data_IF_059756139712
#
_entry.id   IF_059756139712
#
_cell.length_a   1.000
_cell.length_b   1.000
_cell.length_c   1.000
_cell.angle_alpha   90.00
_cell.angle_beta   90.00
_cell.angle_gamma   90.00
#
_symmetry.space_group_name_H-M   'P 1'
#
loop_
_entity.id
_entity.type
_entity.pdbx_description
1 polymer ?
#
# COMPACT_ATOMS: atom_id res chain seq x y z
N UNK A 1 6.08 -21.46 9.82
CA UNK A 1 5.58 -20.26 8.81
C UNK A 1 5.02 -20.31 7.98
N UNK A 2 3.72 -20.09 8.37
CA UNK A 2 2.82 -20.31 7.59
C UNK A 2 2.70 -18.55 6.21
N UNK A 3 2.87 -18.72 4.89
CA UNK A 3 2.70 -17.93 4.35
C UNK A 3 2.05 -18.15 3.45
N UNK A 4 0.67 -17.80 3.44
CA UNK A 4 -1.25 -18.50 3.27
C UNK A 4 -2.22 -17.24 2.61
N UNK A 5 -1.00 -15.53 2.75
CA UNK A 5 -2.08 -14.88 3.05
C UNK A 5 -1.22 -13.79 1.98
N UNK A 6 -0.12 -13.91 1.39
CA UNK A 6 0.42 -12.98 0.02
C UNK A 6 -0.52 -12.29 -0.48
N UNK A 7 0.18 -11.15 -0.13
CA UNK A 7 -0.91 -9.81 -0.47
C UNK A 7 0.15 -8.89 -1.70
N UNK A 8 1.05 -8.73 -1.42
CA UNK A 8 1.98 -7.87 -2.35
C UNK A 8 3.56 -8.12 -2.67
N UNK A 9 4.07 -7.47 -3.53
CA UNK A 9 5.72 -7.99 -3.68
C UNK A 9 6.34 -6.61 -4.38
N UNK A 10 7.65 -6.50 -3.59
CA UNK A 10 8.49 -5.53 -4.02
C UNK A 10 10.05 -6.04 -4.35
N UNK A 11 10.24 -6.04 -5.74
CA UNK A 11 11.63 -6.32 -6.30
C UNK A 11 12.73 -5.63 -6.12
N UNK A 12 13.86 -5.95 -5.03
CA UNK A 12 14.77 -5.44 -4.94
C UNK A 12 16.32 -5.60 -5.26
N UNK A 13 16.22 -6.74 -6.70
CA UNK A 13 16.86 -7.39 -7.31
C UNK A 13 16.69 -8.50 -7.92
N UNK A 14 17.39 -9.19 -8.73
CA UNK A 14 16.94 -10.29 -10.15
C UNK A 14 16.33 -11.15 -9.97
N UNK A 15 16.88 -11.37 -8.49
CA UNK A 15 16.06 -12.47 -8.13
C UNK A 15 15.95 -12.66 -5.96
N UNK A 16 15.51 -10.92 -5.64
CA UNK A 16 15.84 -10.52 -4.76
C UNK A 16 14.18 -10.05 -4.81
N UNK A 17 13.39 -10.36 -3.63
CA UNK A 17 11.97 -9.98 -3.51
C UNK A 17 11.78 -9.66 -2.14
N UNK A 18 10.96 -8.81 -1.60
CA UNK A 18 9.85 -8.98 -0.34
C UNK A 18 8.69 -8.96 -0.60
N UNK A 19 7.97 -9.67 0.02
CA UNK A 19 6.84 -10.00 0.25
C UNK A 19 5.94 -9.57 1.60
N UNK A 20 4.86 -9.21 1.47
CA UNK A 20 3.95 -9.09 2.27
C UNK A 20 2.91 -9.81 2.41
N UNK A 21 2.81 -10.74 4.17
CA UNK A 21 1.78 -11.19 4.03
C UNK A 21 0.90 -10.95 4.77
N UNK A 22 -0.28 -10.43 4.76
CA UNK A 22 -1.39 -9.70 5.09
C UNK A 22 -1.63 -9.97 6.38
N UNK A 23 -2.29 -11.15 6.93
CA UNK A 23 -2.68 -12.00 7.64
C UNK A 23 -2.00 -13.15 8.31
N UNK A 24 -1.77 -13.72 9.79
CA UNK A 24 -1.45 -15.15 9.86
C UNK A 24 -2.83 -16.35 9.08
N UNK A 25 -3.67 -15.70 9.53
CA UNK A 25 -5.04 -17.21 8.86
C UNK A 25 -4.72 -16.82 7.28
N UNK A 26 -4.86 -17.88 6.90
CA UNK A 26 -4.75 -18.04 5.38
C UNK A 26 -6.79 -17.39 5.30
N UNK A 27 -6.78 -17.11 3.22
CA UNK A 27 -7.68 -17.20 2.82
C UNK A 27 -9.07 -17.68 3.51
N UNK A 28 -10.03 -16.52 4.21
CA UNK A 28 -11.06 -17.69 4.50
C UNK A 28 -11.99 -16.70 5.52
N UNK A 29 -12.72 -17.61 6.39
CA UNK A 29 -13.69 -17.15 7.54
C UNK A 29 -12.42 -16.94 8.60
N UNK A 30 -11.98 -17.53 8.82
CA UNK A 30 -10.44 -16.83 10.14
C UNK A 30 -9.80 -15.74 9.77
N UNK A 31 -9.46 -15.78 8.52
CA UNK A 31 -8.84 -14.44 8.47
C UNK A 31 -9.51 -13.02 8.22
N UNK A 32 -11.03 -13.72 7.68
CA UNK A 32 -11.84 -12.59 8.13
C UNK A 32 -12.21 -12.13 10.26
N UNK A 33 -12.15 -13.21 10.49
CA UNK A 33 -12.30 -12.92 12.02
C UNK A 33 -10.67 -12.44 12.80
N UNK A 34 -9.76 -12.51 12.05
CA UNK A 34 -8.69 -12.09 12.61
C UNK A 34 -8.64 -10.41 12.48
N UNK A 35 -9.12 -10.49 11.09
CA UNK A 35 -9.06 -8.49 10.75
C UNK A 35 -9.82 -8.09 11.46
N UNK A 36 -10.86 -8.32 11.64
CA UNK A 36 -12.27 -7.59 12.73
C UNK A 36 -11.20 -7.41 13.84
N UNK A 37 -10.88 -8.58 14.33
CA UNK A 37 -10.08 -8.39 15.52
C UNK A 37 -8.85 -6.87 15.58
N UNK A 38 -8.57 -6.97 14.36
CA UNK A 38 -7.34 -5.93 14.18
C UNK A 38 -6.08 -6.20 15.03
N UNK A 39 -5.89 -7.68 14.79
CA UNK A 39 -4.54 -7.94 15.19
C UNK A 39 -3.11 -7.66 14.40
N UNK A 40 -2.33 -7.51 14.88
CA UNK A 40 -1.39 -7.16 14.20
C UNK A 40 -0.58 -8.44 14.10
N UNK A 41 -1.31 -9.68 12.97
CA UNK A 41 -0.09 -10.72 12.92
C UNK A 41 0.68 -10.75 11.45
N UNK A 42 0.06 -9.74 10.47
CA UNK A 42 1.20 -9.44 9.15
C UNK A 42 2.34 -9.61 9.41
N UNK A 43 3.56 -9.65 8.47
CA UNK A 43 4.81 -9.99 8.45
C UNK A 43 5.15 -9.59 6.80
N UNK A 44 6.20 -9.71 7.00
CA UNK A 44 7.36 -9.09 5.42
C UNK A 44 8.24 -10.20 5.68
N UNK A 45 8.34 -10.99 4.54
CA UNK A 45 9.26 -12.05 4.29
C UNK A 45 10.60 -11.97 3.02
N UNK A 46 11.20 -11.58 3.23
CA UNK A 46 12.00 -11.41 2.02
C UNK A 46 13.08 -13.20 1.71
N UNK A 47 12.81 -12.74 0.15
CA UNK A 47 13.19 -14.01 -1.01
C UNK A 47 14.32 -13.38 -1.62
N UNK A 48 15.44 -14.46 -1.13
CA UNK A 48 17.28 -14.41 -1.09
C UNK A 48 17.53 -14.77 -2.59
N UNK A 49 16.53 -14.99 -3.36
CA UNK A 49 17.03 -16.32 -4.77
C UNK A 49 17.10 -17.61 -4.16
N UNK A 50 17.20 -17.88 -3.11
CA UNK A 50 17.33 -19.50 -2.96
C UNK A 50 16.15 -19.61 -1.78
N UNK A 51 15.89 -18.94 -0.57
CA UNK A 51 15.42 -19.14 0.49
C UNK A 51 14.30 -18.14 0.83
N UNK A 52 13.46 -18.57 1.67
CA UNK A 52 12.35 -17.47 1.81
C UNK A 52 12.68 -17.49 3.73
N UNK A 53 12.95 -15.89 4.21
CA UNK A 53 13.44 -15.53 5.84
C UNK A 53 12.04 -14.48 6.09
N UNK A 54 11.85 -14.43 7.48
CA UNK A 54 11.03 -13.84 7.99
C UNK A 54 11.98 -12.56 8.64
N UNK A 55 11.50 -11.08 8.17
CA UNK A 55 11.75 -9.80 8.22
C UNK A 55 11.53 -9.02 8.84
N UNK A 56 10.30 -8.91 8.60
CA UNK A 56 9.48 -8.37 9.83
C UNK A 56 7.98 -9.33 10.52
N UNK A 57 8.02 -8.86 11.88
CA UNK A 57 6.63 -9.47 12.16
C UNK A 57 5.73 -8.11 12.82
N UNK A 58 4.35 -9.23 13.37
CA UNK A 58 4.13 -8.16 14.12
C UNK A 58 3.52 -7.02 13.28
N UNK A 59 3.05 -6.88 11.87
CA UNK A 59 2.76 -6.08 11.05
C UNK A 59 1.63 -5.94 11.15
N UNK A 60 0.44 -4.58 10.96
CA UNK A 60 -0.51 -4.33 11.24
C UNK A 60 -1.33 -4.19 9.57
N UNK A 61 -1.51 -5.68 9.03
CA UNK A 61 -2.22 -6.25 8.08
C UNK A 61 -0.81 -4.72 6.77
N UNK A 62 -0.27 -6.19 6.30
CA UNK A 62 0.51 -5.01 5.24
C UNK A 62 0.01 -5.21 4.19
N UNK A 63 -0.47 -4.17 3.57
CA UNK A 63 -1.53 -4.16 2.18
C UNK A 63 -0.66 -3.44 1.21
N UNK A 64 0.43 -3.04 1.23
CA UNK A 64 0.84 -1.91 -0.13
C UNK A 64 2.96 -1.53 -0.09
N UNK A 65 3.35 -2.39 -0.77
CA UNK A 65 5.27 -2.52 -0.98
C UNK A 65 5.39 -1.45 -1.82
N UNK A 66 6.06 -0.81 -1.82
CA UNK A 66 7.14 0.05 -2.84
C UNK A 66 8.07 0.35 -2.58
N UNK A 67 9.50 0.40 -3.32
CA UNK A 67 10.73 1.03 -3.28
C UNK A 67 11.13 2.08 -3.88
N UNK A 68 11.62 3.24 -3.45
CA UNK A 68 12.55 4.01 -3.85
C UNK A 68 14.19 3.74 -3.87
N UNK A 69 14.03 3.44 -5.27
CA UNK A 69 15.34 2.46 -5.79
C UNK A 69 17.14 4.04 -5.64
N UNK A 70 16.65 5.54 -5.53
CA UNK A 70 17.29 6.02 -5.64
C UNK A 70 17.60 6.36 -4.03
N UNK A 71 16.73 6.81 -3.08
CA UNK A 71 17.12 6.90 -1.58
C UNK A 71 17.46 5.57 -0.76
N UNK A 72 17.57 4.37 -1.69
CA UNK A 72 17.38 3.04 -1.00
C UNK A 72 16.13 2.71 0.21
N UNK A 73 14.96 3.35 -0.19
CA UNK A 73 13.66 3.25 1.00
C UNK A 73 12.75 2.22 0.84
N UNK A 74 12.46 1.36 1.72
CA UNK A 74 10.97 0.03 1.03
C UNK A 74 9.87 0.79 1.90
N UNK A 75 8.70 1.08 1.12
CA UNK A 75 7.73 1.55 1.94
C UNK A 75 6.60 0.58 2.16
N UNK A 76 5.88 0.34 3.27
CA UNK A 76 4.85 -0.64 3.84
C UNK A 76 3.91 -0.10 4.30
N UNK A 77 2.44 -0.21 3.53
CA UNK A 77 1.66 0.27 3.32
C UNK A 77 0.78 -0.71 4.65
N UNK A 78 0.28 -0.23 6.06
CA UNK A 78 -0.16 -0.55 7.23
C UNK A 78 -1.66 -0.46 7.12
N UNK A 79 -2.38 -1.55 6.29
CA UNK A 79 -3.78 -1.37 6.16
C UNK A 79 -4.45 -0.16 7.38
N UNK A 80 -4.94 -1.05 8.16
CA UNK A 80 -5.76 -0.95 9.49
C UNK A 80 -5.18 -0.17 10.80
N UNK A 81 -3.31 0.17 10.56
CA UNK A 81 -2.82 1.26 11.41
C UNK A 81 -3.10 2.85 10.08
N UNK A 82 -3.63 2.52 9.00
CA UNK A 82 -3.85 3.90 8.06
C UNK A 82 -2.82 4.52 8.27
N UNK A 83 -1.16 3.80 7.92
CA UNK A 83 -0.33 4.60 8.04
C UNK A 83 0.88 3.58 6.65
N UNK A 84 1.77 4.41 6.48
CA UNK A 84 3.08 4.29 5.88
C UNK A 84 4.58 3.72 6.99
N UNK A 85 5.01 2.81 7.11
CA UNK A 85 6.06 2.93 7.53
C UNK A 85 7.46 2.42 6.49
N UNK A 86 8.10 3.23 6.65
CA UNK A 86 9.11 3.92 5.96
C UNK A 86 10.38 3.05 6.36
N UNK A 87 11.64 2.18 5.60
CA UNK A 87 12.44 1.48 5.78
C UNK A 87 13.68 1.98 5.63
N UNK A 88 14.77 2.05 6.17
CA UNK A 88 16.35 2.08 5.19
C UNK A 88 16.42 0.33 4.47
N UNK A 89 16.72 0.30 3.42
CA UNK A 89 17.46 -1.27 2.65
C UNK A 89 18.51 -0.81 2.82
N UNK A 90 19.00 -1.77 3.54
CA UNK A 90 20.98 -1.83 3.40
C UNK A 90 21.66 -2.46 2.87
N UNK A 91 22.80 -2.85 2.23
CA UNK A 91 23.79 -3.24 1.56
C UNK A 91 23.25 -4.37 1.36
N UNK A 92 23.18 -4.69 2.46
CA UNK A 92 22.89 -6.47 2.69
C UNK A 92 21.61 -7.31 2.83
N UNK A 93 20.55 -5.95 2.06
CA UNK A 93 19.26 -6.47 2.26
C UNK A 93 18.40 -6.47 3.73
N UNK A 94 19.32 -5.77 4.43
CA UNK A 94 18.46 -5.91 5.81
C UNK A 94 17.11 -4.44 5.93
N UNK A 95 16.30 -4.23 6.60
CA UNK A 95 15.55 -3.36 6.84
C UNK A 95 16.22 -2.55 8.14
N UNK A 96 16.26 -1.33 7.89
CA UNK A 96 16.16 -0.05 9.48
C UNK A 96 15.01 0.28 9.11
N UNK A 97 13.84 0.25 10.43
CA UNK A 97 13.05 1.48 10.46
C UNK A 97 13.38 2.53 10.79
N UNK A 98 12.85 3.74 10.03
CA UNK A 98 13.22 4.93 9.78
C UNK A 98 11.43 5.72 10.58
N UNK A 99 10.93 6.10 10.05
CA UNK A 99 9.81 6.29 10.52
C UNK A 99 8.68 5.74 10.24
N UNK A 100 7.48 6.25 10.43
CA UNK A 100 5.80 5.99 9.80
C UNK A 100 4.96 7.45 9.15
N UNK A 101 4.46 7.55 8.08
CA UNK A 101 3.97 8.67 7.81
C UNK A 101 2.24 8.05 8.18
N UNK A 102 1.57 8.95 8.83
CA UNK A 102 0.06 8.69 9.63
C UNK A 102 -0.92 9.25 7.96
N UNK A 103 -1.92 8.59 7.57
CA UNK A 103 -2.40 9.13 6.71
C UNK A 103 -3.76 9.44 7.08
N UNK A 104 -3.99 9.29 8.11
CA UNK A 104 -5.52 8.77 8.72
C UNK A 104 -6.61 8.04 7.56
N UNK A 105 -6.27 7.05 6.83
CA UNK A 105 -6.76 6.51 5.47
C UNK A 105 -6.02 4.69 4.90
N UNK A 106 -6.92 4.21 4.93
CA UNK A 106 -5.97 2.80 4.89
C UNK A 106 -5.49 2.58 3.87
N UNK A 107 -4.27 2.24 3.42
CA UNK A 107 -3.78 1.93 2.01
C UNK A 107 -3.64 0.99 1.56
N UNK A 108 -3.82 0.76 0.46
CA UNK A 108 -3.90 -0.40 -0.60
C UNK A 108 -2.87 -0.38 -1.66
N UNK A 109 -2.35 0.67 -2.02
CA UNK A 109 -1.31 0.55 -3.29
C UNK A 109 -0.35 1.74 -2.82
N UNK A 110 0.76 1.30 -3.43
CA UNK A 110 1.85 2.54 -3.17
C UNK A 110 2.92 2.36 -4.66
N UNK A 111 2.66 3.94 -5.15
CA UNK A 111 3.31 3.81 -6.40
C UNK A 111 4.70 5.03 -5.99
N UNK A 112 5.94 4.64 -6.35
CA UNK A 112 7.12 5.90 -5.80
C UNK A 112 7.07 6.31 -7.89
N UNK A 113 7.26 8.00 -7.35
CA UNK A 113 7.68 8.79 -8.66
C UNK A 113 9.09 8.49 -8.62
N UNK A 114 9.51 8.30 -9.72
CA UNK A 114 11.20 7.82 -10.26
C UNK A 114 12.22 9.54 -10.29
N UNK A 115 10.99 10.78 -10.85
CA UNK A 115 11.80 12.04 -10.85
C UNK A 115 12.08 12.53 -9.68
N UNK A 116 11.06 12.44 -8.76
CA UNK A 116 10.52 13.08 -7.17
C UNK A 116 11.00 12.10 -6.36
N UNK A 117 10.99 11.18 -6.32
CA UNK A 117 11.04 10.28 -5.18
C UNK A 117 9.11 10.27 -4.15
N UNK A 118 8.59 11.28 -4.58
CA UNK A 118 7.14 11.25 -3.97
C UNK A 118 6.46 10.11 -4.14
N UNK A 119 5.68 9.73 -2.87
CA UNK A 119 4.99 8.74 -2.86
C UNK A 119 3.42 8.70 -3.18
N UNK A 120 2.64 8.04 -4.13
CA UNK A 120 1.53 8.18 -4.48
C UNK A 120 0.70 6.90 -3.88
N UNK A 121 -0.47 6.82 -3.61
CA UNK A 121 -1.08 6.39 -2.41
C UNK A 121 -2.38 5.86 -2.55
N UNK A 122 -3.06 4.59 -3.59
CA UNK A 122 -4.44 4.51 -3.38
C UNK A 122 -5.12 3.54 -1.58
N UNK A 123 -5.72 4.57 -1.36
CA UNK A 123 -6.51 3.73 -0.42
C UNK A 123 -8.00 3.71 -0.54
N UNK A 124 -8.38 2.86 1.04
CA UNK A 124 -9.69 3.08 1.42
C UNK A 124 -10.09 3.76 2.74
N UNK A 125 -10.57 4.96 2.24
CA UNK A 125 -10.79 5.94 3.37
C UNK A 125 -12.07 5.39 4.30
N UNK A 126 -12.81 4.37 3.85
CA UNK A 126 -13.74 3.96 4.69
C UNK A 126 -14.11 2.17 4.82
N UNK A 127 -13.01 2.06 5.62
CA UNK A 127 -12.63 0.21 5.75
C UNK A 127 -13.73 -0.79 5.37
N UNK A 128 -14.59 -0.19 6.01
CA UNK A 128 -15.86 -0.98 6.10
C UNK A 128 -16.67 -1.43 4.90
N UNK A 129 -16.49 -0.42 3.95
CA UNK A 129 -17.09 -0.69 2.64
C UNK A 129 -15.88 -1.62 1.80
N UNK A 130 -15.04 -1.10 2.01
CA UNK A 130 -14.02 -2.00 1.27
C UNK A 130 -13.68 -3.58 1.43
N UNK A 131 -14.18 -3.68 3.13
CA UNK A 131 -14.86 -5.40 3.39
C UNK A 131 -16.03 -5.77 2.99
N UNK A 132 -16.69 -4.66 2.62
CA UNK A 132 -18.32 -5.37 1.89
C UNK A 132 -17.80 -5.88 0.52
N UNK A 133 -17.31 -4.58 0.06
CA UNK A 133 -17.18 -4.93 -1.56
C UNK A 133 -16.19 -6.63 -1.81
N UNK A 134 -15.44 -6.76 -0.74
CA UNK A 134 -14.64 -7.54 -0.63
C UNK A 134 -15.68 -9.46 -0.77
N UNK A 135 -16.54 -8.90 0.47
CA UNK A 135 -17.46 -9.96 0.86
C UNK A 135 -18.66 -10.36 -0.82
N UNK A 136 -18.93 -8.99 -1.73
CA UNK A 136 -19.95 -9.06 -2.54
C UNK A 136 -19.48 -8.62 -3.80
N UNK A 137 -18.35 -8.88 -4.37
CA UNK A 137 -17.47 -8.31 -5.35
C UNK A 137 -18.39 -8.53 -6.60
N UNK A 138 -19.35 -9.13 -6.69
CA UNK A 138 -20.50 -8.93 -7.78
C UNK A 138 -21.65 -8.18 -7.57
N UNK A 139 -22.00 -7.48 -6.82
CA UNK A 139 -22.90 -6.66 -6.13
C UNK A 139 -22.82 -5.14 -6.37
N UNK A 140 -23.07 -4.72 -7.63
CA UNK A 140 -22.76 -3.53 -7.93
C UNK A 140 -23.43 -2.23 -7.20
N UNK A 141 -24.69 -2.72 -6.34
CA UNK A 141 -24.94 -1.56 -5.47
C UNK A 141 -24.11 -1.29 -4.18
N UNK A 142 -23.01 -2.76 -3.98
CA UNK A 142 -21.98 -2.34 -2.88
C UNK A 142 -20.95 -1.58 -3.65
N UNK A 143 -20.47 -0.28 -2.82
CA UNK A 143 -19.12 0.51 -3.35
C UNK A 143 -18.86 1.16 -2.03
N UNK A 144 -17.45 1.34 -2.07
CA UNK A 144 -16.30 2.11 -1.48
C UNK A 144 -15.66 3.19 -1.71
N UNK A 145 -15.67 3.89 -1.13
CA UNK A 145 -14.95 5.18 -1.16
C UNK A 145 -14.05 5.20 -1.78
N UNK A 146 -13.18 5.63 -2.53
CA UNK A 146 -11.87 5.68 -3.01
C UNK A 146 -10.89 6.94 -2.83
N UNK A 147 -9.36 7.09 -2.69
CA UNK A 147 -8.81 8.00 -2.45
C UNK A 147 -7.33 7.76 -3.35
N UNK A 148 -6.61 8.89 -3.61
CA UNK A 148 -5.27 9.13 -3.39
C UNK A 148 -4.70 10.01 -3.00
N UNK A 149 -3.78 9.79 -2.24
CA UNK A 149 -2.44 10.61 -1.68
C UNK A 149 -1.60 10.64 -2.13
N UNK A 150 -0.75 12.22 -2.54
CA UNK A 150 -0.07 11.59 -2.63
C UNK A 150 1.20 12.41 -1.46
N UNK A 151 1.97 11.52 -1.20
CA UNK A 151 3.22 11.99 -0.13
C UNK A 151 4.62 12.96 -0.51
N UNK A 152 4.56 14.20 -0.29
CA UNK A 152 6.21 14.90 -0.66
C UNK A 152 7.09 14.98 0.99
N UNK A 153 8.18 14.09 0.66
CA UNK A 153 9.48 14.28 1.92
C UNK A 153 9.67 15.25 1.58
N UNK A 154 10.04 16.33 2.87
CA UNK A 154 10.84 17.24 2.76
C UNK A 154 12.38 16.89 2.44
N UNK A 155 13.03 18.11 2.54
CA UNK A 155 15.04 18.28 2.53
C UNK A 155 15.12 17.55 3.45
N UNK A 156 14.69 18.03 4.95
CA UNK A 156 15.16 17.69 6.31
C UNK A 156 15.20 15.79 6.02
N UNK A 157 14.14 15.36 5.06
CA UNK A 157 14.11 13.67 5.63
C UNK A 157 13.02 12.74 6.73
N UNK A 158 12.43 14.68 7.13
CA UNK A 158 11.73 13.81 8.57
C UNK A 158 10.34 14.21 8.59
N UNK A 159 10.08 15.37 7.77
CA UNK A 159 8.74 15.94 7.29
C UNK A 159 8.11 15.86 6.13
N UNK A 160 6.81 16.04 6.17
CA UNK A 160 6.13 15.71 4.40
C UNK A 160 5.22 16.78 4.46
N UNK A 161 4.71 16.62 3.38
CA UNK A 161 3.31 16.97 3.25
C UNK A 161 2.70 16.37 2.30
N UNK A 162 1.27 16.03 2.59
CA UNK A 162 0.34 15.56 2.27
C UNK A 162 -0.64 15.79 1.12
N UNK A 163 -0.98 15.56 0.08
CA UNK A 163 -2.33 16.66 -0.57
C UNK A 163 -3.42 15.12 -1.01
N UNK A 164 -4.39 15.46 -1.55
CA UNK A 164 -5.44 14.76 -1.97
C UNK A 164 -5.79 14.92 -3.35
N UNK A 165 -4.79 14.52 -4.55
CA UNK A 165 -4.89 14.75 -5.76
C UNK A 165 -6.70 14.29 -5.94
N UNK A 166 -6.95 12.79 -5.41
CA UNK A 166 -8.35 12.24 -5.70
C UNK A 166 -8.81 11.68 -4.81
N UNK A 167 -10.51 11.99 -4.77
CA UNK A 167 -11.14 11.37 -3.69
C UNK A 167 -12.08 10.87 -4.49
N UNK A 168 -13.60 10.40 -4.12
CA UNK A 168 -14.71 10.32 -4.31
C UNK A 168 -15.19 9.13 -3.96
N UNK A 169 -16.50 9.40 -3.58
CA UNK A 169 -17.78 8.08 -2.58
C UNK A 169 -17.67 6.76 -3.24
N UNK A 170 -17.47 6.48 -4.86
CA UNK A 170 -17.49 5.48 -4.98
C UNK A 170 -17.98 5.12 -6.26
N UNK A 171 -18.80 6.36 -6.60
CA UNK A 171 -19.46 6.18 -7.74
C UNK A 171 -18.70 6.19 -9.37
N UNK A 172 -17.26 6.93 -9.24
CA UNK A 172 -16.96 6.86 -10.58
C UNK A 172 -15.22 5.77 -10.35
N UNK A 173 -15.03 5.36 -9.18
CA UNK A 173 -14.44 4.12 -8.89
C UNK A 173 -14.63 3.67 -7.62
N UNK A 174 -14.77 2.47 -7.84
CA UNK A 174 -15.15 1.82 -6.70
C UNK A 174 -14.02 1.52 -6.20
N UNK A 175 -13.73 1.20 -4.14
CA UNK A 175 -12.47 0.26 -3.90
C UNK A 175 -11.14 0.72 -4.52
N UNK A 176 -10.20 2.20 -4.74
CA UNK A 176 -9.25 2.26 -5.33
C UNK A 176 -8.04 1.13 -4.30
N UNK A 177 -7.42 0.43 -5.36
CA UNK A 177 -6.38 -0.63 -4.50
C UNK A 177 -5.14 -0.10 -5.36
N UNK A 178 -4.90 0.16 -6.29
CA UNK A 178 -3.61 0.50 -7.56
C UNK A 178 -3.61 1.75 -7.77
N UNK A 179 -2.27 2.50 -8.01
CA UNK A 179 -2.07 4.06 -8.54
C UNK A 179 -0.39 3.53 -8.89
N UNK A 180 -0.35 4.71 -10.22
CA UNK A 180 0.80 4.98 -10.76
C UNK A 180 0.49 6.13 -11.17
N UNK A 181 1.63 7.03 -10.95
CA UNK A 181 1.53 8.27 -11.56
C UNK A 181 3.15 8.56 -12.40
N UNK A 182 2.65 9.18 -13.67
CA UNK A 182 3.77 9.22 -14.72
C UNK A 182 3.58 10.37 -15.73
N UNK A 183 4.47 11.38 -14.96
CA UNK A 183 4.25 12.84 -15.76
C UNK A 183 3.29 13.67 -15.26
N UNK A 184 1.89 13.54 -16.13
CA UNK A 184 0.98 14.29 -15.48
C UNK A 184 -0.24 13.23 -15.91
N UNK A 185 -0.26 11.98 -16.13
CA UNK A 185 -1.42 10.63 -15.79
C UNK A 185 -0.95 10.49 -14.37
N UNK A 186 -2.57 10.46 -14.16
CA UNK A 186 -2.85 10.21 -12.90
C UNK A 186 -3.67 8.28 -13.07
N UNK A 187 -2.92 7.41 -12.80
CA UNK A 187 -3.96 5.83 -13.03
C UNK A 187 -4.38 5.09 -11.94
N UNK A 188 -5.60 5.18 -11.40
CA UNK A 188 -6.49 4.55 -10.82
C UNK A 188 -7.00 2.99 -11.00
N UNK A 189 -6.32 2.24 -10.04
CA UNK A 189 -6.78 0.86 -10.51
C UNK A 189 -7.85 0.23 -9.18
N UNK A 190 -8.78 -0.28 -9.83
CA UNK A 190 -10.02 -0.49 -8.58
C UNK A 190 -9.94 -1.92 -7.78
N UNK A 191 -10.25 -2.87 -6.92
CA UNK A 191 -10.07 -4.14 -6.65
C UNK A 191 -10.71 -5.17 -7.25
N UNK A 192 -12.21 -4.93 -7.83
CA UNK A 192 -12.66 -5.52 -8.98
C UNK A 192 -13.38 -4.84 -10.17
N UNK A 193 -13.53 -3.57 -10.30
CA UNK A 193 -13.86 -2.77 -11.13
C UNK A 193 -13.25 -2.45 -12.27
N UNK A 194 -13.24 -1.15 -12.70
CA UNK A 194 -12.28 -0.43 -13.88
C UNK A 194 -11.45 -0.05 -13.86
N UNK A 195 -10.27 1.04 -14.33
CA UNK A 195 -9.39 1.06 -14.38
C UNK A 195 -9.45 2.75 -14.54
N UNK A 196 -9.63 4.32 -13.86
CA UNK A 196 -9.61 5.61 -13.87
C UNK A 196 -8.23 6.28 -14.57
N UNK A 197 -8.60 6.97 -15.67
CA UNK A 197 -7.34 7.95 -15.92
C UNK A 197 -7.71 8.90 -15.86
N UNK A 198 -6.62 9.98 -15.20
CA UNK A 198 -6.95 11.39 -14.79
C UNK A 198 -5.49 12.19 -15.26
N UNK A 199 -6.10 13.45 -16.41
CA UNK A 199 -5.06 14.30 -16.26
C UNK A 199 -4.83 15.30 -15.03
N UNK A 200 -3.49 15.27 -14.58
CA UNK A 200 -2.97 16.22 -13.55
C UNK A 200 -3.01 17.73 -13.95
N UNK A 201 -3.90 18.42 -13.79
CA UNK A 201 -3.24 19.88 -14.99
C UNK A 201 -2.34 20.77 -14.12
N UNK A 202 -2.12 20.56 -12.46
CA UNK A 202 -1.46 20.62 -11.71
C UNK A 202 -0.66 20.17 -10.45
N UNK A 203 0.48 19.62 -11.15
CA UNK A 203 1.06 18.72 -10.32
C UNK A 203 1.53 19.26 -9.39
N UNK A 204 1.96 21.01 -9.02
CA UNK A 204 2.93 21.31 -7.93
C UNK A 204 1.70 21.08 -6.72
N UNK A 205 0.89 21.55 -7.06
CA UNK A 205 -0.26 21.81 -6.04
C UNK A 205 -0.98 20.35 -5.39
N UNK A 206 -1.13 19.71 -6.82
CA UNK A 206 -1.63 18.20 -6.22
C UNK A 206 -0.47 17.07 -5.48
#
# INVERSE_FOLDING_TARGET
MSCSSIYDVVVVGADRFFISNLAYMGRGKLQTVELVMQSSFGALYFFDGRTVSLHESRLSTPSALAIDRQRRLIFVGSLLNENVRVYALEKDYSLTFRTQISLLSSPAGIHIEEETGDIWIALHPVLHQAFLVTLYPSDEKVRSSSQVLRVRIQEDGISWVITEPYANDGATISASNAVVYDKDHLLIGSMFGRLLHCDVLNPSIT
#
